data_IF_969433681925
#
_entry.id   IF_969433681925
#
_cell.length_a   1.000
_cell.length_b   1.000
_cell.length_c   1.000
_cell.angle_alpha   90.00
_cell.angle_beta   90.00
_cell.angle_gamma   90.00
#
_symmetry.space_group_name_H-M   'P 1'
#
loop_
_entity.id
_entity.type
_entity.pdbx_description
1 polymer ?
#
# COMPACT_ATOMS: atom_id res chain seq x y z
N UNK A 1 14.68 8.49 12.00
CA UNK A 1 13.31 8.91 10.89
C UNK A 1 12.68 7.85 10.45
N UNK A 2 11.55 8.47 10.19
CA UNK A 2 10.55 7.14 10.48
C UNK A 2 9.44 6.66 9.21
N UNK A 3 9.99 7.11 7.43
CA UNK A 3 9.52 7.09 6.52
C UNK A 3 10.12 7.30 5.62
N UNK A 4 9.52 6.74 4.53
CA UNK A 4 10.56 6.04 3.17
C UNK A 4 9.94 6.63 1.93
N UNK A 5 9.83 6.66 0.89
CA UNK A 5 10.02 7.30 -0.42
C UNK A 5 10.34 6.07 -1.42
N UNK A 6 8.90 5.39 -1.95
CA UNK A 6 9.33 4.07 -2.74
C UNK A 6 8.71 4.61 -4.43
N UNK A 7 10.21 4.04 -5.61
CA UNK A 7 9.70 4.73 -6.60
C UNK A 7 8.64 3.33 -7.33
N UNK A 8 7.25 3.52 -7.64
CA UNK A 8 6.59 2.56 -8.20
C UNK A 8 7.11 2.63 -9.71
N UNK A 9 7.64 3.09 -10.64
CA UNK A 9 7.65 3.38 -11.76
C UNK A 9 8.51 2.11 -12.84
N UNK A 10 8.96 1.47 -11.31
CA UNK A 10 10.05 -0.33 -11.65
C UNK A 10 8.93 -1.32 -11.66
N UNK A 11 7.06 -0.99 -11.01
CA UNK A 11 6.56 -1.81 -11.80
C UNK A 11 5.67 -1.30 -12.45
N UNK A 12 6.12 -0.59 -13.58
CA UNK A 12 4.98 0.56 -14.78
C UNK A 12 3.77 1.28 -14.31
N UNK A 13 3.79 1.31 -12.89
CA UNK A 13 2.79 2.23 -12.30
C UNK A 13 3.18 3.44 -11.90
N UNK A 14 1.93 4.10 -12.04
CA UNK A 14 1.90 5.74 -11.63
C UNK A 14 1.41 5.56 -10.00
N UNK A 15 1.88 6.44 -9.14
CA UNK A 15 1.75 6.77 -7.48
C UNK A 15 0.37 6.78 -7.54
N UNK A 16 -0.72 7.06 -8.21
CA UNK A 16 -1.72 7.27 -7.94
C UNK A 16 -2.21 5.76 -8.26
N UNK A 17 -1.90 5.04 -9.19
CA UNK A 17 -2.32 3.90 -9.66
C UNK A 17 -2.05 2.62 -8.48
N UNK A 18 -0.84 3.11 -7.80
CA UNK A 18 -0.66 2.25 -6.83
C UNK A 18 -1.04 2.48 -5.53
N UNK A 19 -1.85 3.96 -4.78
CA UNK A 19 -1.99 4.34 -4.16
C UNK A 19 -3.55 3.39 -3.70
N UNK A 20 -4.01 3.38 -4.92
CA UNK A 20 -5.35 2.90 -5.36
C UNK A 20 -5.55 1.18 -5.30
N UNK A 21 -5.03 0.67 -5.60
CA UNK A 21 -4.21 -0.43 -5.86
C UNK A 21 -4.20 -1.14 -4.20
N UNK A 22 -2.89 -0.53 -3.76
CA UNK A 22 -3.09 -0.65 -2.46
C UNK A 22 -4.30 -0.85 -1.23
N UNK A 23 -4.73 0.60 -1.78
CA UNK A 23 -6.26 0.61 -0.81
C UNK A 23 -7.02 -0.85 -0.87
N UNK A 24 -7.15 -0.90 -2.39
CA UNK A 24 -7.77 -2.20 -2.59
C UNK A 24 -7.78 -3.20 -1.74
N UNK A 25 -6.21 -3.29 -0.96
CA UNK A 25 -5.79 -4.75 -0.43
C UNK A 25 -5.84 -4.12 1.18
N UNK A 26 -7.05 -3.58 1.27
CA UNK A 26 -6.44 -2.26 2.80
C UNK A 26 -5.40 -1.97 3.05
N UNK A 27 -4.42 -1.29 2.30
CA UNK A 27 -3.06 -0.66 2.81
C UNK A 27 -3.12 0.74 2.66
N UNK A 28 -3.69 1.33 3.57
CA UNK A 28 -3.82 2.97 3.12
C UNK A 28 -2.61 3.55 3.25
N UNK A 29 -1.83 4.03 1.60
CA UNK A 29 -0.50 4.74 1.92
C UNK A 29 -0.82 6.14 1.06
N UNK A 30 -0.11 6.99 0.57
CA UNK A 30 -0.33 8.57 0.05
C UNK A 30 0.92 9.00 -1.09
N UNK A 31 0.16 8.75 -1.96
CA UNK A 31 1.00 9.09 -3.50
C UNK A 31 1.50 10.35 -3.26
N UNK A 32 2.99 10.12 -3.92
CA UNK A 32 3.63 11.48 -3.61
C UNK A 32 4.72 11.36 -4.87
N UNK A 33 5.48 13.02 -4.73
CA UNK A 33 6.24 12.85 -6.23
C UNK A 33 7.64 12.40 -5.76
N UNK A 34 8.43 12.28 -6.71
CA UNK A 34 9.60 11.73 -6.34
C UNK A 34 10.64 13.04 -6.89
N UNK A 35 11.89 12.90 -6.90
CA UNK A 35 12.56 14.03 -7.65
C UNK A 35 12.52 13.50 -8.79
N UNK A 36 12.56 15.05 -9.80
CA UNK A 36 12.22 15.09 -11.22
C UNK A 36 10.92 14.18 -11.87
N UNK A 37 10.20 14.11 -10.73
CA UNK A 37 8.85 13.35 -11.09
C UNK A 37 8.53 13.23 -12.53
N UNK A 38 8.18 12.40 -13.57
CA UNK A 38 7.92 12.16 -14.68
C UNK A 38 5.99 12.50 -14.85
N UNK A 39 5.58 12.17 -14.14
CA UNK A 39 4.31 12.03 -14.22
C UNK A 39 3.23 12.90 -13.43
N UNK A 40 4.22 14.15 -13.15
CA UNK A 40 3.40 15.27 -12.24
C UNK A 40 2.88 14.95 -11.03
N UNK A 41 2.88 16.57 -10.18
CA UNK A 41 1.49 16.39 -9.05
C UNK A 41 0.26 15.38 -8.84
N UNK A 42 -0.22 15.23 -10.16
CA UNK A 42 -1.70 14.43 -10.07
C UNK A 42 -1.79 13.42 -9.95
N UNK A 43 -0.50 12.56 -10.43
CA UNK A 43 -0.54 11.21 -11.09
C UNK A 43 0.88 10.82 -9.70
N UNK A 44 1.61 11.10 -10.08
CA UNK A 44 3.20 11.16 -9.25
C UNK A 44 3.65 9.90 -9.76
N UNK A 45 5.01 9.43 -9.36
CA UNK A 45 5.91 7.96 -9.28
C UNK A 45 6.44 7.59 -8.10
N UNK A 46 6.09 8.23 -7.07
CA UNK A 46 6.28 7.44 -5.84
C UNK A 46 4.60 7.46 -5.09
N UNK A 47 5.28 6.26 -3.79
CA UNK A 47 4.17 6.45 -2.31
C UNK A 47 5.22 6.34 -1.01
N UNK A 48 4.31 6.87 -0.34
CA UNK A 48 5.56 7.49 0.66
C UNK A 48 4.72 5.95 2.01
N UNK A 49 5.33 5.64 2.95
CA UNK A 49 5.20 4.81 3.77
C UNK A 49 5.91 5.22 4.97
N UNK A 50 5.40 5.11 5.89
CA UNK A 50 5.87 5.56 7.27
C UNK A 50 5.57 4.27 8.57
N UNK A 51 5.77 4.52 9.45
CA UNK A 51 6.02 3.52 10.33
C UNK A 51 4.92 3.81 11.41
N UNK A 52 4.60 5.42 11.78
CA UNK A 52 3.99 5.23 13.31
C UNK A 52 3.33 4.82 13.70
N UNK A 53 2.50 4.90 12.50
CA UNK A 53 0.76 4.23 13.07
C UNK A 53 0.90 2.46 13.44
N UNK A 54 1.34 1.88 12.67
CA UNK A 54 1.45 0.36 13.20
C UNK A 54 2.36 0.14 14.53
N UNK A 55 3.51 0.63 14.13
CA UNK A 55 4.20 0.73 15.69
C UNK A 55 4.06 0.98 16.90
N UNK A 56 2.79 2.16 16.80
CA UNK A 56 1.76 2.68 17.91
C UNK A 56 0.85 1.54 18.54
N UNK A 57 0.54 0.57 17.17
CA UNK A 57 -0.15 -0.51 17.68
C UNK A 57 0.53 -2.00 18.21
N UNK A 58 2.08 -1.41 18.66
CA UNK A 58 3.17 -2.90 18.83
C UNK A 58 3.26 -3.78 18.03
N UNK A 59 3.17 -3.50 16.32
CA UNK A 59 3.54 -4.30 15.76
C UNK A 59 5.42 -3.79 15.58
N UNK A 60 5.87 -5.16 15.28
CA UNK A 60 7.33 -5.16 15.19
C UNK A 60 7.98 -5.42 13.30
N UNK A 61 9.18 -6.19 13.48
CA UNK A 61 9.94 -5.94 12.85
C UNK A 61 9.38 -7.50 11.83
N UNK A 62 8.74 -8.62 12.05
CA UNK A 62 8.20 -9.45 11.87
C UNK A 62 6.62 -9.19 11.07
N UNK A 63 6.29 -8.34 11.19
CA UNK A 63 5.07 -8.02 10.63
C UNK A 63 5.28 -6.56 9.75
N UNK A 64 5.90 -6.19 9.80
CA UNK A 64 6.71 -5.04 8.52
C UNK A 64 7.40 -6.18 7.72
N UNK A 65 7.81 -6.96 7.56
CA UNK A 65 8.35 -8.14 6.60
C UNK A 65 7.29 -8.56 5.69
N UNK A 66 5.73 -9.16 6.69
CA UNK A 66 4.79 -9.35 6.07
C UNK A 66 3.52 -8.26 5.11
N UNK A 67 4.01 -6.87 5.73
CA UNK A 67 3.42 -5.90 5.47
C UNK A 67 3.86 -5.46 3.61
N UNK A 68 5.02 -5.44 3.75
CA UNK A 68 6.07 -5.54 2.48
C UNK A 68 6.01 -6.29 1.70
N UNK A 69 5.57 -7.45 1.88
CA UNK A 69 5.26 -8.58 0.88
C UNK A 69 4.02 -8.42 0.58
N UNK A 70 3.26 -7.99 1.21
CA UNK A 70 1.94 -7.91 0.78
C UNK A 70 1.66 -6.43 -0.27
N UNK A 71 2.56 -5.02 0.22
CA UNK A 71 2.63 -4.37 -0.96
C UNK A 71 3.43 -4.56 -2.25
N UNK A 72 3.91 -5.80 -2.33
CA UNK A 72 4.71 -6.30 -3.20
C UNK A 72 3.87 -7.02 -3.96
N UNK A 73 3.14 -8.21 -3.78
CA UNK A 73 2.40 -8.59 -4.33
C UNK A 73 1.03 -8.00 -4.75
N UNK A 74 0.80 -6.68 -4.14
CA UNK A 74 0.08 -6.17 -5.14
C UNK A 74 -0.25 -5.42 -5.84
N UNK A 75 1.50 -4.63 -5.83
CA UNK A 75 2.04 -3.94 -6.56
C UNK A 75 2.42 -4.34 -8.22
N UNK A 76 2.90 -6.08 -7.85
CA UNK A 76 3.27 -6.61 -9.36
C UNK A 76 1.82 -7.30 -9.92
N UNK A 77 0.49 -7.32 -9.42
CA UNK A 77 -0.30 -7.90 -10.03
C UNK A 77 -1.22 -6.85 -10.14
N UNK A 78 -0.73 -5.91 -10.21
CA UNK A 78 -1.55 -4.80 -10.91
C UNK A 78 -0.64 -4.13 -11.79
N UNK A 79 -1.83 -4.29 -12.93
CA UNK A 79 -1.14 -3.98 -14.33
C UNK A 79 -1.89 -2.41 -15.14
N UNK A 80 -0.78 -1.52 -15.33
CA UNK A 80 -1.56 0.21 -15.66
C UNK A 80 -2.38 -0.37 -16.99
N UNK A 81 -3.96 0.15 -17.45
CA UNK A 81 -4.52 0.69 -18.44
C UNK A 81 -3.67 1.45 -19.31
N UNK A 82 -3.90 0.44 -20.76
CA UNK A 82 -2.48 1.33 -21.86
C UNK A 82 -4.19 2.93 -21.82
N UNK A 83 -3.14 3.54 -22.54
CA UNK A 83 -3.70 5.32 -22.33
C UNK A 83 -4.35 6.25 -21.05
N UNK A 84 -4.13 5.36 -20.32
CA UNK A 84 -4.81 5.93 -18.73
C UNK A 84 -3.17 5.94 -17.48
N UNK A 85 -3.36 7.27 -16.90
CA UNK A 85 -2.53 7.19 -16.01
C UNK A 85 -3.26 7.22 -14.64
N UNK A 86 -4.53 6.67 -14.72
CA UNK A 86 -5.47 6.48 -13.26
C UNK A 86 -5.93 4.99 -13.49
N UNK A 87 -6.78 4.50 -14.89
CA UNK A 87 -7.10 3.23 -14.77
C UNK A 87 -6.02 1.69 -14.37
N UNK A 88 -6.51 0.83 -13.64
CA UNK A 88 -5.66 -0.20 -13.90
C UNK A 88 -6.26 -1.25 -13.79
N UNK A 89 -5.71 -2.57 -13.51
CA UNK A 89 -6.38 -3.90 -12.88
C UNK A 89 -5.86 -4.27 -12.25
N UNK A 90 -6.38 -5.01 -11.11
CA UNK A 90 -5.68 -6.24 -10.19
C UNK A 90 -6.02 -6.97 -10.06
N UNK A 91 -5.37 -8.14 -10.09
CA UNK A 91 -5.76 -9.43 -10.07
C UNK A 91 -6.57 -9.78 -8.99
N UNK A 92 -7.81 -10.16 -9.42
CA UNK A 92 -8.87 -10.35 -8.10
C UNK A 92 -8.40 -11.66 -7.15
N UNK A 93 -7.67 -12.81 -7.12
CA UNK A 93 -7.54 -13.38 -6.08
C UNK A 93 -6.39 -13.25 -5.55
N UNK A 94 -5.36 -12.64 -5.93
CA UNK A 94 -4.57 -11.23 -5.00
C UNK A 94 -4.96 -10.51 -4.07
N UNK A 95 -5.87 -9.66 -4.43
CA UNK A 95 -6.55 -8.66 -3.41
C UNK A 95 -7.12 -9.05 -3.13
N UNK A 96 -8.28 -10.31 -2.81
CA UNK A 96 -8.97 -11.06 -2.30
C UNK A 96 -7.90 -11.79 -0.25
N UNK A 97 -6.37 -12.12 -1.36
CA UNK A 97 -5.75 -13.03 -0.44
C UNK A 97 -4.97 -11.81 0.62
N UNK A 98 -4.47 -11.10 0.28
CA UNK A 98 -3.99 -10.08 0.85
C UNK A 98 -4.61 -9.01 1.65
N UNK A 99 -5.44 -8.80 1.40
CA UNK A 99 -7.46 -8.25 1.96
C UNK A 99 -7.26 -9.11 3.35
N UNK A 100 -7.42 -10.24 3.15
CA UNK A 100 -7.79 -11.16 3.88
C UNK A 100 -6.36 -11.54 5.06
N UNK A 101 -5.39 -11.23 4.58
CA UNK A 101 -4.08 -11.23 5.22
C UNK A 101 -4.53 -10.53 5.96
N UNK A 102 -4.29 -8.97 5.40
CA UNK A 102 -4.24 -7.61 6.33
C UNK A 102 -5.20 -7.85 7.39
N UNK A 103 -6.77 -8.38 6.96
CA UNK A 103 -7.59 -8.03 8.30
C UNK A 103 -6.95 -9.28 9.69
N UNK A 104 -6.72 -10.09 8.90
CA UNK A 104 -6.40 -11.09 10.17
C UNK A 104 -4.86 -10.27 10.76
N UNK A 105 -3.86 -9.79 10.29
CA UNK A 105 -2.58 -8.84 11.17
C UNK A 105 -3.57 -8.04 11.89
N UNK A 106 -4.52 -7.02 11.73
CA UNK A 106 -5.28 -6.15 12.19
C UNK A 106 -6.18 -6.78 13.51
N UNK A 107 -6.60 -7.87 12.92
CA UNK A 107 -7.21 -8.52 14.51
C UNK A 107 -6.47 -8.84 15.34
N UNK A 108 -4.89 -9.07 15.36
CA UNK A 108 -4.20 -9.28 16.71
C UNK A 108 -3.97 -7.85 17.25
N UNK A 109 -3.53 -6.72 16.68
CA UNK A 109 -3.49 -5.78 16.84
C UNK A 109 -4.46 -4.46 16.77
N UNK A 110 -5.13 -4.81 17.73
CA UNK A 110 -6.98 -3.74 17.71
C UNK A 110 -6.85 -2.37 18.24
N UNK A 111 -6.56 -1.20 18.13
CA UNK A 111 -6.76 0.05 18.23
C UNK A 111 -7.27 0.67 19.78
N UNK A 112 -8.04 -0.01 20.26
CA UNK A 112 -8.27 -0.04 21.18
C UNK A 112 -8.81 -1.06 21.99
N UNK A 113 -8.18 -1.77 22.58
CA UNK A 113 -8.26 -3.28 23.37
C UNK A 113 -9.45 -3.10 24.62
N UNK A 114 -9.15 -2.13 24.92
CA UNK A 114 -10.34 -1.55 26.04
C UNK A 114 -11.82 -1.74 25.79
N UNK A 115 -11.99 -1.66 24.46
CA UNK A 115 -13.18 -1.18 24.24
C UNK A 115 -13.83 -2.35 23.08
N UNK A 116 -14.97 -3.11 23.97
CA UNK A 116 -15.55 -4.53 23.51
C UNK A 116 -16.13 -3.63 21.98
N UNK A 117 -15.61 -4.66 20.84
CA UNK A 117 -16.36 -3.82 19.60
C UNK A 117 -17.35 -5.36 19.41
N UNK A 118 -18.86 -4.10 20.13
CA UNK A 118 -20.03 -4.87 19.53
C UNK A 118 -20.74 -5.49 18.50
#
# INVERSE_FOLDING_TARGET
NHIVMLDVTGYGLTGRQAENALREGHLTVNRNSIPQDPNGAWYTSGIRLGTPAITTLGMKEEQMDLIADAINQLLKHTTAATGSQAKYTLDKDVKETVAKEMQALLSTFPLYPEIPIV
#
